data_IF_584740223704
#
_entry.id   IF_584740223704
#
_cell.length_a   1.000
_cell.length_b   1.000
_cell.length_c   1.000
_cell.angle_alpha   90.00
_cell.angle_beta   90.00
_cell.angle_gamma   90.00
#
_symmetry.space_group_name_H-M   'P 1'
#
loop_
_entity.id
_entity.type
_entity.pdbx_description
1 polymer ?
#
# COMPACT_ATOMS: atom_id res chain seq x y z
N UNK A 1 49.40 10.30 -3.79
CA UNK A 1 49.09 10.56 -2.61
C UNK A 1 47.55 11.20 -2.23
N UNK A 2 46.76 10.23 -1.64
CA UNK A 2 45.32 10.65 -1.05
C UNK A 2 44.56 10.06 -0.96
N UNK A 3 44.77 8.42 -0.59
CA UNK A 3 44.01 7.46 -0.45
C UNK A 3 43.56 7.38 1.17
N UNK A 4 43.96 8.54 1.66
CA UNK A 4 43.66 8.06 3.92
C UNK A 4 42.66 9.28 4.00
N UNK A 5 41.50 9.77 3.08
CA UNK A 5 40.73 10.67 3.70
C UNK A 5 39.24 10.50 4.14
N UNK A 6 38.97 8.85 3.45
CA UNK A 6 37.95 8.41 3.33
C UNK A 6 37.21 7.75 4.57
N UNK A 7 38.38 7.11 5.55
CA UNK A 7 38.05 6.34 6.52
C UNK A 7 37.39 6.88 7.87
N UNK A 8 37.45 8.36 8.08
CA UNK A 8 36.33 9.03 8.64
C UNK A 8 35.18 9.38 7.97
N UNK A 9 34.73 9.02 6.59
CA UNK A 9 33.07 9.27 6.00
C UNK A 9 32.48 7.95 6.24
N UNK A 10 33.53 6.31 6.56
CA UNK A 10 32.88 5.47 7.19
C UNK A 10 32.21 5.27 8.17
N UNK A 11 32.86 6.03 9.32
CA UNK A 11 32.48 6.08 10.68
C UNK A 11 31.56 6.57 11.18
N UNK A 12 31.31 7.90 9.98
CA UNK A 12 29.79 8.43 9.62
C UNK A 12 28.52 7.70 9.37
N UNK A 13 28.89 6.55 8.33
CA UNK A 13 28.07 5.92 8.28
C UNK A 13 27.61 4.63 9.21
N UNK A 14 28.55 4.12 9.85
CA UNK A 14 28.72 2.67 10.88
C UNK A 14 27.65 2.74 11.77
N UNK A 15 27.34 3.61 12.66
CA UNK A 15 25.93 3.51 13.47
C UNK A 15 24.66 2.94 12.19
N UNK A 16 24.43 3.85 11.21
CA UNK A 16 23.00 3.41 9.96
C UNK A 16 23.41 2.10 9.47
N UNK A 17 24.71 1.32 9.28
CA UNK A 17 25.41 0.27 9.07
C UNK A 17 24.52 -0.61 9.93
N UNK A 18 24.56 -0.30 11.33
CA UNK A 18 24.92 -1.51 12.43
C UNK A 18 23.44 -1.32 12.80
N UNK A 19 22.54 -0.52 12.54
CA UNK A 19 20.87 -0.28 12.62
C UNK A 19 20.64 -1.08 11.26
N UNK A 20 20.68 -0.58 10.37
CA UNK A 20 19.96 -1.53 8.90
C UNK A 20 20.56 -3.08 8.96
N UNK A 21 21.91 -3.41 9.62
CA UNK A 21 22.14 -4.79 10.05
C UNK A 21 21.61 -5.57 10.88
N UNK A 22 20.92 -4.93 11.52
CA UNK A 22 20.63 -5.54 13.04
C UNK A 22 19.14 -5.72 12.90
N UNK A 23 18.26 -4.75 12.37
CA UNK A 23 16.75 -4.62 12.47
C UNK A 23 16.31 -4.71 11.04
N UNK A 24 16.99 -4.66 10.26
CA UNK A 24 16.92 -5.21 8.50
C UNK A 24 17.06 -6.33 7.88
N UNK A 25 18.60 -6.20 8.01
CA UNK A 25 19.07 -7.19 7.14
C UNK A 25 19.43 -8.68 8.19
N UNK A 26 19.37 -8.64 9.45
CA UNK A 26 19.80 -9.73 10.14
C UNK A 26 17.72 -10.51 9.88
N UNK A 27 17.13 -9.92 10.68
CA UNK A 27 15.61 -10.66 10.01
C UNK A 27 14.80 -11.02 8.84
N UNK A 28 15.61 -10.15 7.47
CA UNK A 28 15.80 -10.99 6.07
C UNK A 28 16.58 -12.14 5.62
N UNK A 29 17.56 -12.08 6.43
CA UNK A 29 18.04 -13.28 6.21
C UNK A 29 17.68 -14.30 6.98
N UNK A 30 17.31 -14.44 8.08
CA UNK A 30 16.71 -15.23 9.28
C UNK A 30 15.25 -15.89 8.90
N UNK A 31 14.43 -14.64 8.00
CA UNK A 31 13.27 -15.24 7.48
C UNK A 31 13.66 -16.16 6.69
N UNK A 32 14.63 -15.94 5.07
CA UNK A 32 14.96 -16.61 4.27
C UNK A 32 15.32 -17.87 4.41
N UNK A 33 16.29 -18.10 5.86
CA UNK A 33 16.97 -19.46 6.40
C UNK A 33 15.88 -20.11 6.61
N UNK A 34 14.80 -19.70 7.89
CA UNK A 34 13.32 -20.27 8.29
C UNK A 34 12.67 -20.84 7.23
N UNK A 35 12.48 -20.26 6.06
CA UNK A 35 11.34 -20.78 4.92
C UNK A 35 11.84 -22.19 4.44
N UNK A 36 13.15 -22.61 4.90
CA UNK A 36 13.68 -24.00 4.61
C UNK A 36 13.74 -25.08 5.93
N UNK A 37 13.09 -24.62 6.44
CA UNK A 37 12.85 -25.82 7.54
C UNK A 37 11.47 -25.50 8.28
N UNK A 38 11.37 -26.67 8.75
CA UNK A 38 10.02 -27.33 9.89
C UNK A 38 10.70 -26.34 11.01
N UNK A 39 9.39 -25.95 11.70
CA UNK A 39 10.06 -25.27 12.92
C UNK A 39 9.46 -25.72 14.26
N UNK A 40 9.43 -24.80 15.31
CA UNK A 40 8.85 -26.02 16.26
C UNK A 40 7.73 -24.69 17.07
N UNK A 41 7.04 -24.82 18.14
CA UNK A 41 6.10 -23.46 18.14
C UNK A 41 6.83 -22.19 19.28
N UNK A 42 7.72 -22.25 18.72
CA UNK A 42 8.72 -21.24 19.45
C UNK A 42 9.50 -20.54 18.48
N UNK A 43 9.12 -21.11 16.93
CA UNK A 43 10.20 -20.43 15.72
C UNK A 43 11.53 -20.69 15.55
N UNK A 44 11.70 -21.63 16.39
CA UNK A 44 13.58 -22.13 16.14
C UNK A 44 13.25 -23.25 15.33
N UNK A 45 14.07 -23.29 14.48
CA UNK A 45 14.53 -24.36 13.08
C UNK A 45 14.49 -25.73 13.95
N UNK A 46 14.00 -26.81 13.19
CA UNK A 46 14.30 -28.56 13.81
C UNK A 46 14.91 -29.33 12.44
N UNK A 47 14.01 -28.66 11.49
CA UNK A 47 13.70 -30.40 10.37
C UNK A 47 14.52 -29.13 9.22
N UNK A 48 15.52 -29.35 8.44
CA UNK A 48 15.81 -28.88 7.48
C UNK A 48 15.01 -29.89 6.19
N UNK A 49 13.99 -28.83 5.38
CA UNK A 49 13.13 -29.61 4.35
C UNK A 49 13.45 -28.83 3.33
N UNK A 50 14.67 -28.13 3.04
CA UNK A 50 14.58 -27.62 1.54
C UNK A 50 13.64 -26.32 1.31
N UNK A 51 12.97 -26.91 0.00
CA UNK A 51 11.59 -26.04 -0.73
C UNK A 51 10.46 -26.66 -0.50
N UNK A 52 10.18 -27.73 0.74
CA UNK A 52 9.72 -28.32 1.33
C UNK A 52 8.50 -27.76 1.64
N UNK A 53 8.02 -26.23 2.60
CA UNK A 53 7.50 -25.41 2.74
C UNK A 53 6.80 -24.70 1.47
N UNK A 54 7.64 -24.50 0.54
CA UNK A 54 7.06 -24.33 -0.74
C UNK A 54 6.24 -24.91 -1.73
N UNK A 55 6.56 -26.05 -1.72
CA UNK A 55 5.66 -27.21 -2.15
C UNK A 55 4.42 -27.21 -1.38
N UNK A 56 4.36 -27.24 0.07
CA UNK A 56 3.02 -27.22 0.60
C UNK A 56 2.13 -26.07 0.56
N UNK A 57 2.68 -24.98 -0.07
CA UNK A 57 2.58 -23.67 -0.11
C UNK A 57 1.64 -23.98 -1.55
N UNK A 58 2.15 -24.02 -2.16
CA UNK A 58 1.78 -24.00 -3.45
C UNK A 58 0.63 -24.60 -3.93
N UNK A 59 0.29 -26.25 -3.40
CA UNK A 59 -0.68 -26.82 -3.12
C UNK A 59 -1.87 -26.48 -2.10
N UNK A 60 -1.78 -25.31 -1.65
CA UNK A 60 -3.01 -24.93 -0.66
C UNK A 60 -3.40 -23.84 -1.24
N UNK A 61 -5.12 -24.38 -1.22
CA UNK A 61 -5.91 -23.39 -2.04
C UNK A 61 -6.26 -22.13 -1.29
N UNK A 62 -6.01 -22.24 0.36
CA UNK A 62 -6.40 -21.34 1.11
C UNK A 62 -4.80 -19.83 0.54
N UNK A 63 -3.73 -20.35 0.47
CA UNK A 63 -2.73 -19.38 -0.30
C UNK A 63 -2.97 -18.95 -1.69
N UNK A 64 -3.67 -19.56 -2.51
CA UNK A 64 -4.07 -19.13 -3.85
C UNK A 64 -5.31 -18.10 -3.80
N UNK A 65 -6.11 -18.34 -2.46
CA UNK A 65 -7.32 -17.77 -2.54
C UNK A 65 -6.95 -16.00 -1.84
N UNK A 66 -5.81 -16.25 -0.66
CA UNK A 66 -5.10 -15.10 0.17
C UNK A 66 -4.36 -14.52 -1.31
N UNK A 67 -4.05 -14.88 -2.59
CA UNK A 67 -3.33 -14.17 -3.12
C UNK A 67 -4.23 -13.88 -3.95
N UNK A 68 -5.44 -14.13 -4.28
CA UNK A 68 -6.18 -14.01 -5.62
C UNK A 68 -7.00 -12.53 -4.81
N UNK A 69 -7.20 -12.50 -3.19
CA UNK A 69 -7.91 -11.59 -2.97
C UNK A 69 -6.75 -10.55 -2.36
N UNK A 70 -5.94 -10.65 -2.21
CA UNK A 70 -4.65 -9.44 -2.25
C UNK A 70 -4.61 -8.65 -3.51
N UNK A 71 -4.49 -9.43 -4.83
CA UNK A 71 -4.35 -8.95 -5.55
C UNK A 71 -5.86 -8.09 -6.10
N UNK A 72 -7.19 -8.58 -6.26
CA UNK A 72 -8.12 -7.72 -6.46
C UNK A 72 -8.26 -6.27 -5.30
N UNK A 73 -7.89 -6.55 -3.93
CA UNK A 73 -7.93 -5.68 -3.05
C UNK A 73 -6.37 -4.42 -3.87
N UNK A 74 -5.29 -4.62 -3.80
CA UNK A 74 -4.50 -4.05 -4.16
C UNK A 74 -4.90 -3.06 -5.87
N UNK A 75 -5.76 -3.84 -6.55
CA UNK A 75 -5.95 -3.01 -7.78
C UNK A 75 -7.55 -2.08 -7.47
N UNK A 76 -8.17 -2.44 -5.87
CA UNK A 76 -9.13 -1.28 -5.93
C UNK A 76 -8.78 -0.53 -5.20
N UNK A 77 -7.73 -0.53 -4.08
CA UNK A 77 -6.88 0.49 -3.21
C UNK A 77 -6.42 1.48 -4.13
N UNK A 78 -5.68 1.13 -5.20
CA UNK A 78 -4.38 1.93 -5.51
C UNK A 78 -5.13 2.77 -6.80
N UNK A 79 -6.66 2.31 -7.26
CA UNK A 79 -7.04 2.82 -8.67
C UNK A 79 -8.04 4.25 -7.47
N UNK A 80 -8.25 3.54 -6.47
CA UNK A 80 -9.41 4.72 -5.73
C UNK A 80 -8.47 5.42 -4.89
N UNK A 81 -7.53 5.16 -4.06
CA UNK A 81 -6.99 6.48 -3.58
C UNK A 81 -5.77 7.21 -4.65
N UNK A 82 -5.50 6.75 -5.65
CA UNK A 82 -4.81 7.75 -6.63
C UNK A 82 -6.29 8.61 -7.46
N UNK A 83 -6.95 8.14 -7.70
CA UNK A 83 -8.85 8.92 -8.12
C UNK A 83 -8.91 10.08 -7.32
N UNK A 84 -8.76 9.62 -5.96
CA UNK A 84 -8.68 11.07 -4.89
C UNK A 84 -7.77 12.03 -4.71
N UNK A 85 -6.72 11.20 -4.56
CA UNK A 85 -5.61 12.19 -4.03
C UNK A 85 -5.47 12.76 -5.74
N UNK A 86 -5.33 12.20 -6.28
CA UNK A 86 -5.39 13.13 -8.00
C UNK A 86 -6.90 14.44 -8.40
N UNK A 87 -7.37 13.99 -8.07
CA UNK A 87 -9.04 14.93 -7.92
C UNK A 87 -8.68 15.93 -6.74
N UNK A 88 -8.57 15.73 -5.84
CA UNK A 88 -8.44 16.73 -4.62
C UNK A 88 -7.38 17.58 -4.85
N UNK A 89 -6.23 17.21 -5.19
CA UNK A 89 -5.21 17.66 -5.84
C UNK A 89 -5.31 18.88 -6.81
N UNK A 90 -5.97 18.91 -7.89
CA UNK A 90 -6.25 19.20 -8.87
C UNK A 90 -7.36 20.01 -8.36
N UNK A 91 -8.44 20.17 -7.48
CA UNK A 91 -9.03 20.66 -7.49
C UNK A 91 -8.86 22.22 -5.97
N UNK A 92 -7.86 21.48 -5.48
CA UNK A 92 -6.73 21.90 -4.32
C UNK A 92 -5.77 23.05 -5.05
N UNK A 93 -5.37 22.90 -6.37
CA UNK A 93 -4.62 23.85 -7.21
C UNK A 93 -4.96 25.21 -7.84
N UNK A 94 -6.28 25.55 -7.18
CA UNK A 94 -7.11 26.83 -7.77
C UNK A 94 -7.14 27.65 -6.08
N UNK A 95 -6.85 28.76 -6.25
CA UNK A 95 -6.74 29.96 -5.28
C UNK A 95 -8.22 30.11 -5.34
N UNK A 96 -8.79 29.97 -4.12
CA UNK A 96 -9.78 30.08 -3.46
C UNK A 96 -10.11 30.41 -1.99
N UNK A 97 -11.19 31.11 -1.28
CA UNK A 97 -11.00 31.26 0.58
C UNK A 97 -11.38 30.09 0.55
N UNK A 98 -10.69 30.00 1.56
CA UNK A 98 -10.68 28.39 2.48
C UNK A 98 -9.76 27.46 1.99
N UNK A 99 -9.21 27.62 0.89
CA UNK A 99 -8.37 26.81 0.27
C UNK A 99 -7.30 25.67 1.35
N UNK A 100 -6.87 26.46 2.23
CA UNK A 100 -5.90 25.66 3.15
C UNK A 100 -6.22 25.11 4.09
N UNK A 101 -7.64 25.53 4.24
CA UNK A 101 -8.32 24.52 5.35
C UNK A 101 -8.91 23.11 4.90
N UNK A 102 -9.05 22.99 3.27
CA UNK A 102 -9.57 22.09 2.54
C UNK A 102 -8.20 21.29 2.27
N UNK A 103 -6.98 21.63 1.94
CA UNK A 103 -5.85 21.12 1.60
C UNK A 103 -5.33 20.11 2.80
N UNK A 104 -5.64 21.30 4.24
CA UNK A 104 -4.85 20.41 5.47
C UNK A 104 -6.44 19.55 5.55
N UNK A 105 -7.39 19.70 5.95
CA UNK A 105 -8.32 18.42 5.43
C UNK A 105 -8.13 17.45 4.38
N UNK A 106 -7.87 17.34 3.34
CA UNK A 106 -7.31 16.37 2.66
C UNK A 106 -6.45 15.43 2.93
N UNK A 107 -5.46 16.09 3.66
CA UNK A 107 -4.33 15.79 3.90
C UNK A 107 -4.37 14.69 5.50
N UNK A 108 -5.20 15.01 6.03
CA UNK A 108 -5.50 14.70 7.85
C UNK A 108 -5.47 12.59 8.01
N UNK A 109 -6.31 12.14 6.35
CA UNK A 109 -5.96 10.91 6.18
C UNK A 109 -4.68 10.09 6.74
N UNK A 110 -3.61 10.64 6.06
CA UNK A 110 -2.54 9.96 6.39
C UNK A 110 -1.76 10.17 7.82
N UNK A 111 -2.67 10.99 8.43
CA UNK A 111 -1.98 11.17 10.62
C UNK A 111 -2.72 10.21 10.71
N UNK A 112 -3.56 9.69 10.72
CA UNK A 112 -4.38 8.91 11.58
C UNK A 112 -3.56 7.46 11.58
N UNK A 113 -3.59 6.47 12.43
CA UNK A 113 -3.14 4.93 12.49
C UNK A 113 -3.79 4.44 11.86
N UNK A 114 -3.96 3.23 11.19
CA UNK A 114 -4.54 2.46 10.28
C UNK A 114 -5.53 1.85 11.60
N UNK A 115 -5.06 1.27 12.22
CA UNK A 115 -5.65 0.32 13.39
C UNK A 115 -7.01 1.42 13.76
N UNK A 116 -6.65 2.79 14.64
CA UNK A 116 -7.48 3.45 14.88
C UNK A 116 -9.17 3.78 14.02
N UNK A 117 -8.19 3.96 12.45
CA UNK A 117 -9.28 4.28 11.64
C UNK A 117 -10.10 3.32 11.71
N UNK A 118 -9.41 1.65 11.60
CA UNK A 118 -9.92 0.89 11.39
C UNK A 118 -11.39 0.45 12.63
N UNK A 119 -10.63 0.88 13.80
CA UNK A 119 -11.61 0.82 15.02
C UNK A 119 -13.01 1.61 14.72
N UNK A 120 -12.50 3.12 14.50
CA UNK A 120 -13.99 4.00 13.88
C UNK A 120 -15.11 3.37 13.01
N UNK A 121 -14.42 2.97 11.57
CA UNK A 121 -14.84 2.43 10.62
C UNK A 121 -15.86 1.12 10.82
N UNK A 122 -15.04 0.10 11.47
CA UNK A 122 -16.03 -0.37 12.34
C UNK A 122 -17.23 -0.74 13.25
N UNK A 123 -17.04 0.95 13.85
CA UNK A 123 -18.07 1.47 14.59
C UNK A 123 -19.59 1.92 13.53
N UNK A 124 -18.70 2.86 12.68
CA UNK A 124 -19.41 3.55 11.72
C UNK A 124 -20.22 2.58 10.60
N UNK A 125 -19.56 1.27 10.31
CA UNK A 125 -20.25 -0.16 9.47
C UNK A 125 -21.27 -0.64 10.34
N UNK A 126 -21.04 -0.98 11.60
CA UNK A 126 -22.22 -1.48 12.34
C UNK A 126 -23.53 -1.87 11.69
N UNK A 127 -24.05 -3.23 11.99
CA UNK A 127 -25.47 -2.98 11.32
C UNK A 127 -26.55 -2.71 11.83
N UNK A 128 -26.53 -2.24 13.20
CA UNK A 128 -27.63 -1.85 14.22
C UNK A 128 -27.79 -0.48 14.66
N UNK A 129 -26.30 -0.32 14.94
CA UNK A 129 -26.06 1.02 15.55
C UNK A 129 -24.91 1.84 14.56
N UNK A 130 -24.47 1.42 13.63
CA UNK A 130 -23.68 2.24 12.55
C UNK A 130 -24.23 3.63 12.11
N UNK A 131 -23.57 4.52 12.14
CA UNK A 131 -24.66 5.59 11.20
C UNK A 131 -24.52 5.83 9.76
N UNK A 132 -23.56 4.88 8.84
CA UNK A 132 -23.59 4.32 7.44
C UNK A 132 -25.11 3.71 7.33
N UNK A 133 -25.26 2.78 8.00
CA UNK A 133 -26.96 2.28 7.81
C UNK A 133 -28.41 3.25 8.40
N UNK A 134 -28.05 3.74 9.07
CA UNK A 134 -28.92 4.70 9.68
C UNK A 134 -28.87 6.13 8.83
N UNK A 135 -28.58 6.72 8.21
CA UNK A 135 -28.80 8.00 7.58
C UNK A 135 -29.07 7.29 5.78
N UNK A 136 -28.02 6.57 5.52
CA UNK A 136 -28.69 5.64 3.90
C UNK A 136 -30.23 4.51 4.14
N UNK A 137 -30.73 4.77 5.51
CA UNK A 137 -31.61 3.71 5.63
C UNK A 137 -31.78 2.47 4.97
N UNK A 138 -29.81 1.70 5.24
CA UNK A 138 -29.54 0.30 4.99
C UNK A 138 -29.78 -0.28 6.05
N UNK A 139 -30.03 -1.97 5.27
CA UNK A 139 -30.21 -3.28 6.24
C UNK A 139 -28.68 -4.52 6.09
N UNK A 140 -27.27 -2.95 5.80
CA UNK A 140 -26.50 -4.10 5.29
C UNK A 140 -25.36 -4.48 6.49
N UNK A 141 -24.82 -5.87 6.34
CA UNK A 141 -24.10 -6.18 7.20
C UNK A 141 -22.60 -6.24 6.58
N UNK A 142 -21.72 -4.63 6.56
CA UNK A 142 -21.07 -4.28 5.75
C UNK A 142 -19.46 -5.54 5.90
N UNK A 143 -19.11 -6.00 7.05
CA UNK A 143 -18.08 -6.47 7.64
C UNK A 143 -17.99 -8.24 7.58
N UNK A 144 -19.83 -8.45 7.84
CA UNK A 144 -19.78 -10.14 7.59
C UNK A 144 -20.36 -10.38 6.68
N UNK A 145 -20.54 -9.89 5.47
CA UNK A 145 -20.98 -10.37 4.41
C UNK A 145 -19.71 -10.35 3.21
N UNK A 146 -19.36 -11.31 2.93
CA UNK A 146 -17.90 -11.82 2.12
C UNK A 146 -18.14 -10.85 0.46
N UNK A 147 -19.65 -10.40 0.32
CA UNK A 147 -19.86 -9.51 -0.87
C UNK A 147 -19.39 -8.28 -0.75
N UNK A 148 -19.43 -7.57 0.59
CA UNK A 148 -19.49 -6.04 1.02
C UNK A 148 -17.90 -5.98 1.79
N UNK A 149 -17.41 -7.04 2.54
CA UNK A 149 -16.11 -6.78 3.35
C UNK A 149 -15.23 -6.45 3.26
N UNK A 150 -14.39 -7.01 2.14
CA UNK A 150 -13.24 -6.83 1.08
C UNK A 150 -13.63 -5.14 0.03
N UNK A 151 -14.45 -4.80 -0.05
CA UNK A 151 -14.28 -3.07 -0.49
C UNK A 151 -14.60 -2.62 0.81
N UNK A 152 -15.21 -2.79 1.98
CA UNK A 152 -15.33 -1.87 3.53
C UNK A 152 -13.29 -1.85 3.89
N UNK A 153 -12.47 -3.08 3.71
CA UNK A 153 -11.57 -2.68 3.78
C UNK A 153 -10.80 -1.96 2.59
N UNK A 154 -11.30 -2.20 1.35
CA UNK A 154 -10.63 -1.15 0.67
C UNK A 154 -10.74 -0.21 0.57
N UNK A 155 -11.79 0.57 1.02
CA UNK A 155 -12.49 1.61 0.72
C UNK A 155 -11.52 2.83 1.72
N UNK A 156 -11.23 2.20 3.23
CA UNK A 156 -10.89 2.53 3.98
C UNK A 156 -9.15 2.88 4.12
N UNK A 157 -8.88 1.59 3.37
CA UNK A 157 -7.27 1.54 2.91
C UNK A 157 -7.52 2.67 2.16
N UNK A 158 -7.64 2.80 0.64
CA UNK A 158 -7.83 4.21 0.03
C UNK A 158 -7.74 5.34 0.31
N UNK A 159 -8.82 5.63 1.20
CA UNK A 159 -9.29 6.83 2.14
C UNK A 159 -7.78 6.80 2.65
N UNK A 160 -7.27 6.17 3.86
CA UNK A 160 -5.89 6.91 4.22
C UNK A 160 -4.48 6.90 3.39
N UNK A 161 -5.00 6.40 2.47
CA UNK A 161 -3.73 6.56 1.43
C UNK A 161 -4.24 7.93 0.35
N UNK A 162 -5.24 8.56 0.58
CA UNK A 162 -5.77 9.33 -0.44
C UNK A 162 -4.68 10.44 -0.01
N UNK A 163 -4.45 10.95 1.52
CA UNK A 163 -4.10 11.70 1.91
C UNK A 163 -2.47 12.48 1.24
N UNK A 164 -1.87 11.14 1.73
CA UNK A 164 -0.45 10.86 0.78
C UNK A 164 -0.48 11.87 -0.49
N UNK A 165 -1.22 10.62 -1.18
CA UNK A 165 -1.18 11.13 -2.88
C UNK A 165 -1.99 12.96 -3.38
N UNK A 166 -2.66 12.83 -2.65
CA UNK A 166 -2.97 14.27 -2.62
C UNK A 166 -1.51 15.31 -2.54
N UNK A 167 -0.64 15.07 -0.98
CA UNK A 167 0.65 15.67 -1.19
C UNK A 167 1.39 15.66 -2.00
N UNK A 168 1.31 14.15 -3.11
CA UNK A 168 2.75 13.66 -3.96
C UNK A 168 2.14 14.52 -5.30
N UNK A 169 0.87 14.60 -5.57
CA UNK A 169 0.20 15.15 -7.45
C UNK A 169 0.25 16.72 -6.67
N UNK A 170 -0.56 17.20 -5.53
CA UNK A 170 0.16 18.94 -5.32
C UNK A 170 1.47 18.83 -5.51
N UNK A 171 2.69 18.52 -5.02
CA UNK A 171 4.05 18.47 -5.26
C UNK A 171 4.24 18.36 -6.57
N UNK A 172 3.87 17.22 -7.37
CA UNK A 172 3.67 17.05 -9.09
C UNK A 172 3.07 18.63 -9.51
N UNK A 173 1.95 19.13 -9.53
CA UNK A 173 1.05 20.27 -10.07
C UNK A 173 1.94 21.48 -10.06
N UNK A 174 2.72 21.69 -8.50
CA UNK A 174 3.56 22.79 -8.52
C UNK A 174 4.43 22.87 -9.31
N UNK A 175 5.12 22.09 -10.08
CA UNK A 175 6.38 21.76 -11.20
C UNK A 175 6.12 22.16 -12.26
N UNK A 176 4.81 21.95 -12.43
CA UNK A 176 3.96 22.64 -14.05
C UNK A 176 4.54 23.85 -13.66
N UNK A 177 5.02 24.40 -15.32
CA UNK A 177 5.13 26.04 -15.58
C UNK A 177 3.18 26.63 -16.06
N UNK A 178 2.99 27.49 -14.95
CA UNK A 178 1.83 28.08 -15.14
C UNK A 178 1.55 28.69 -16.27
N UNK A 179 3.15 29.33 -16.86
CA UNK A 179 3.15 29.85 -18.79
C UNK A 179 2.52 28.95 -19.70
N UNK A 180 2.70 27.56 -19.45
CA UNK A 180 1.68 26.30 -20.04
C UNK A 180 0.26 26.32 -20.29
N UNK A 181 -0.05 26.93 -18.88
CA UNK A 181 -1.41 27.16 -18.87
C UNK A 181 -2.46 28.63 -19.84
N UNK A 182 -1.39 29.52 -19.28
CA UNK A 182 -2.03 30.84 -19.92
C UNK A 182 -2.21 30.99 -21.27
N UNK A 183 -0.89 30.58 -22.08
CA UNK A 183 -0.58 30.48 -23.43
C UNK A 183 -1.77 29.44 -23.93
N UNK A 184 -1.86 28.11 -23.17
CA UNK A 184 -3.52 27.15 -23.90
C UNK A 184 -4.50 28.02 -23.66
N UNK A 185 -4.40 29.28 -22.29
CA UNK A 185 -5.51 29.84 -22.71
C UNK A 185 -5.80 31.11 -23.10
N UNK A 186 -4.89 31.32 -23.83
CA UNK A 186 -5.04 32.57 -24.95
C UNK A 186 -5.58 31.88 -26.47
N UNK A 187 -4.74 30.19 -26.80
CA UNK A 187 -4.96 29.68 -27.45
C UNK A 187 -6.73 29.08 -27.66
N UNK A 188 -7.44 29.42 -26.53
CA UNK A 188 -8.75 29.17 -26.22
C UNK A 188 -8.77 27.39 -25.69
N UNK A 189 -8.27 27.01 -25.02
CA UNK A 189 -8.40 25.50 -25.10
C UNK A 189 -8.71 25.59 -23.30
N UNK A 190 -9.92 24.47 -23.24
CA UNK A 190 -11.26 24.48 -22.59
C UNK A 190 -10.34 24.00 -21.09
N UNK A 191 -11.25 24.06 -20.35
CA UNK A 191 -10.48 23.67 -18.56
C UNK A 191 -10.02 21.43 -18.63
N UNK A 192 -10.87 21.10 -19.66
CA UNK A 192 -10.78 19.48 -20.05
C UNK A 192 -9.76 19.30 -20.77
N UNK A 193 -9.48 20.40 -21.85
CA UNK A 193 -8.38 19.84 -22.61
C UNK A 193 -6.85 20.48 -21.85
N UNK A 194 -6.84 21.44 -21.51
CA UNK A 194 -5.68 21.62 -20.14
C UNK A 194 -5.50 20.41 -19.60
N UNK A 195 -6.68 19.91 -18.80
CA UNK A 195 -6.68 19.10 -17.77
C UNK A 195 -5.72 17.67 -18.90
N UNK A 196 -6.37 17.25 -20.25
CA UNK A 196 -5.92 16.11 -20.13
C UNK A 196 -4.68 16.16 -20.92
N UNK A 197 -3.95 17.64 -21.51
CA UNK A 197 -3.11 17.60 -22.66
C UNK A 197 -2.11 18.47 -21.98
N UNK A 198 -2.29 18.84 -20.75
CA UNK A 198 -0.67 19.64 -20.46
C UNK A 198 -1.20 18.68 -18.65
N UNK A 199 -1.83 18.71 -17.97
CA UNK A 199 -1.71 18.51 -16.54
C UNK A 199 -1.39 16.92 -16.23
N UNK A 200 -2.30 15.66 -16.83
CA UNK A 200 -1.80 14.47 -16.85
C UNK A 200 -0.55 14.19 -17.25
N UNK A 201 0.18 14.78 -18.67
CA UNK A 201 1.68 14.28 -18.78
C UNK A 201 2.46 15.10 -18.11
N UNK A 202 2.05 16.19 -18.05
CA UNK A 202 3.05 16.67 -16.85
C UNK A 202 3.18 16.04 -15.76
N UNK A 203 2.04 15.82 -15.41
CA UNK A 203 2.27 14.23 -13.64
C UNK A 203 2.72 13.53 -14.20
N UNK A 204 2.70 12.99 -15.42
CA UNK A 204 3.18 11.70 -15.62
C UNK A 204 4.62 10.54 -14.66
N UNK A 205 5.36 11.49 -14.58
CA UNK A 205 6.13 11.34 -13.51
C UNK A 205 5.81 10.73 -12.17
N UNK A 206 5.36 11.81 -11.43
CA UNK A 206 4.64 11.70 -10.40
C UNK A 206 3.37 10.60 -10.21
N UNK A 207 2.72 10.86 -11.22
CA UNK A 207 2.04 9.68 -11.24
C UNK A 207 2.56 7.83 -11.11
N UNK A 208 3.63 8.02 -11.81
CA UNK A 208 4.33 6.83 -11.98
C UNK A 208 4.90 6.28 -10.19
N UNK A 209 5.12 7.32 -10.12
CA UNK A 209 5.90 7.09 -8.47
C UNK A 209 4.74 7.09 -7.68
N UNK A 210 3.61 7.40 -7.55
CA UNK A 210 2.49 7.69 -6.69
C UNK A 210 2.10 5.71 -6.84
N UNK A 211 2.46 5.82 -8.16
CA UNK A 211 1.50 4.11 -8.49
C UNK A 211 2.42 3.17 -7.81
N UNK A 212 4.02 2.65 -7.90
CA UNK A 212 4.77 2.50 -7.58
C UNK A 212 4.41 2.11 -5.83
N UNK A 213 4.49 3.09 -5.07
CA UNK A 213 4.62 3.17 -3.93
C UNK A 213 2.97 2.62 -3.50
N UNK A 214 2.07 3.06 -3.97
CA UNK A 214 0.61 2.51 -3.07
C UNK A 214 0.79 0.83 -3.58
N UNK A 215 0.81 0.45 -5.18
CA UNK A 215 0.90 -0.38 -5.20
C UNK A 215 1.93 -1.28 -3.75
N UNK A 216 3.02 -1.19 -3.52
CA UNK A 216 3.81 -1.68 -2.48
C UNK A 216 3.52 -1.46 -0.76
N UNK A 217 2.39 -0.49 -0.64
CA UNK A 217 1.63 0.34 0.74
C UNK A 217 0.94 -1.04 0.41
N UNK A 218 -0.41 -1.09 -0.22
CA UNK A 218 -1.34 -2.39 -0.55
C UNK A 218 -1.14 -3.10 -0.14
N UNK A 219 -0.24 -4.05 -0.96
CA UNK A 219 0.25 -5.65 -0.77
C UNK A 219 0.92 -5.47 0.72
N UNK A 220 1.30 -4.66 1.67
CA UNK A 220 2.11 -4.33 3.08
C UNK A 220 0.15 -4.19 4.23
N UNK A 221 -1.17 -4.16 3.58
CA UNK A 221 -1.97 -3.74 4.57
C UNK A 221 -2.33 -4.71 5.26
N UNK A 222 -2.04 -4.57 6.53
CA UNK A 222 -2.34 -5.66 7.67
C UNK A 222 -3.37 -4.72 8.70
N UNK A 223 -3.38 -3.97 9.52
CA UNK A 223 -4.20 -2.99 10.78
C UNK A 223 -5.48 -3.23 10.64
N UNK A 224 -6.36 -2.47 9.13
CA UNK A 224 -7.31 -2.76 8.72
C UNK A 224 -8.16 -3.68 8.64
N UNK A 225 -7.35 -4.74 7.96
CA UNK A 225 -7.81 -6.27 8.02
C UNK A 225 -7.92 -6.72 9.33
N UNK A 226 -7.26 -6.62 10.13
CA UNK A 226 -6.77 -7.34 11.43
C UNK A 226 -7.91 -6.54 12.14
N UNK A 227 -8.49 -5.50 12.49
CA UNK A 227 -9.40 -5.06 12.86
C UNK A 227 -10.43 -4.98 12.88
N UNK A 228 -10.95 -5.21 11.07
CA UNK A 228 -12.42 -4.96 10.86
C UNK A 228 -12.58 -6.31 10.83
N UNK A 229 -12.21 -7.47 9.82
CA UNK A 229 -12.38 -8.58 9.70
C UNK A 229 -12.05 -9.83 9.99
N UNK A 230 -10.59 -9.48 10.80
CA UNK A 230 -9.87 -10.71 10.72
C UNK A 230 -9.79 -11.80 9.63
N UNK A 231 -9.57 -11.25 8.71
CA UNK A 231 -9.74 -11.99 7.12
C UNK A 231 -11.06 -12.79 7.09
N UNK A 232 -12.28 -12.43 7.30
CA UNK A 232 -13.44 -13.07 7.30
C UNK A 232 -14.02 -12.10 6.89
N UNK A 233 -15.33 -12.62 6.07
CA UNK A 233 -15.76 -13.69 6.44
C UNK A 233 -15.61 -14.92 5.31
N UNK A 234 -15.14 -15.97 5.98
CA UNK A 234 -14.88 -16.93 4.88
C UNK A 234 -13.93 -17.06 3.93
N UNK A 235 -12.77 -16.28 4.67
CA UNK A 235 -11.54 -15.88 3.97
C UNK A 235 -11.48 -14.77 2.85
N UNK A 236 -12.78 -14.25 2.39
CA UNK A 236 -12.81 -13.37 1.74
C UNK A 236 -12.06 -11.86 1.79
N UNK A 237 -11.61 -11.75 3.11
CA UNK A 237 -10.64 -10.59 3.67
C UNK A 237 -9.26 -11.19 3.83
N UNK A 238 -8.56 -12.32 3.71
CA UNK A 238 -7.63 -12.96 4.23
C UNK A 238 -6.58 -12.33 2.78
N UNK A 239 -5.59 -11.19 3.13
CA UNK A 239 -4.64 -10.92 2.44
C UNK A 239 -3.58 -11.42 2.69
N UNK A 240 -2.47 -11.67 1.81
CA UNK A 240 -1.67 -12.60 2.17
C UNK A 240 -0.67 -11.86 3.67
N UNK A 241 -0.75 -10.77 3.65
CA UNK A 241 0.20 -10.77 5.18
C UNK A 241 -0.42 -10.99 5.74
N UNK A 242 -2.18 -11.06 5.92
CA UNK A 242 -2.72 -11.57 7.23
C UNK A 242 -2.58 -13.05 7.11
N UNK A 243 -2.21 -13.27 5.79
CA UNK A 243 -2.37 -15.15 6.26
C UNK A 243 -1.33 -15.55 6.80
N UNK A 244 0.08 -14.81 6.75
CA UNK A 244 1.34 -15.05 7.40
C UNK A 244 1.26 -14.61 8.70
N UNK A 245 0.92 -13.45 9.06
CA UNK A 245 0.29 -13.22 10.36
C UNK A 245 -0.40 -14.31 11.02
N UNK A 246 -1.28 -14.84 10.76
CA UNK A 246 -2.00 -16.36 10.91
C UNK A 246 -1.38 -17.66 11.36
N UNK A 247 -0.45 -17.67 9.99
CA UNK A 247 0.51 -18.99 10.21
C UNK A 247 1.12 -18.96 11.15
N UNK A 248 1.97 -17.61 11.29
CA UNK A 248 3.25 -17.42 12.60
C UNK A 248 2.58 -17.38 13.42
N UNK A 249 1.47 -16.48 14.41
CA UNK A 249 1.41 -16.53 15.46
C UNK A 249 -0.50 -17.26 16.27
N UNK A 250 -0.34 -17.39 15.24
CA UNK A 250 -2.18 -18.54 15.63
C UNK A 250 -1.66 -19.89 15.64
N UNK A 251 -1.05 -20.44 14.42
CA UNK A 251 -0.99 -21.47 13.66
C UNK A 251 0.80 -22.09 14.22
N UNK A 252 1.42 -21.16 14.70
CA UNK A 252 2.78 -21.20 15.16
C UNK A 252 3.49 -22.46 14.21
N UNK A 253 2.86 -22.00 12.82
CA UNK A 253 4.17 -22.81 11.86
C UNK A 253 4.90 -21.05 11.16
N UNK A 254 5.66 -20.62 12.27
CA UNK A 254 7.11 -20.07 11.91
C UNK A 254 7.39 -20.67 10.10
N UNK A 255 7.72 -21.58 9.75
CA UNK A 255 8.46 -21.91 8.77
C UNK A 255 7.76 -21.96 7.16
N UNK A 256 6.48 -22.03 7.24
CA UNK A 256 5.20 -21.82 6.30
C UNK A 256 5.09 -19.85 6.43
N UNK A 257 5.15 -19.62 7.28
CA UNK A 257 4.80 -17.85 6.97
C UNK A 257 6.40 -17.38 6.63
N UNK A 258 7.15 -17.99 7.23
CA UNK A 258 8.53 -17.23 6.16
C UNK A 258 8.75 -17.53 5.02
N UNK A 259 8.12 -18.93 3.95
CA UNK A 259 7.70 -18.94 2.90
C UNK A 259 7.38 -18.41 2.24
N UNK A 260 5.83 -17.66 2.63
CA UNK A 260 4.96 -17.12 2.39
C UNK A 260 5.13 -15.40 1.97
N UNK A 261 5.89 -15.34 3.29
CA UNK A 261 6.95 -13.93 2.96
C UNK A 261 8.24 -13.91 2.23
N UNK A 262 8.35 -14.71 1.54
CA UNK A 262 9.71 -14.88 0.75
C UNK A 262 9.18 -14.56 -0.67
N UNK A 263 8.04 -15.85 -1.10
CA UNK A 263 7.22 -15.70 -2.01
C UNK A 263 6.48 -14.16 -2.34
N UNK A 264 5.95 -13.50 -1.56
CA UNK A 264 5.34 -12.08 -1.29
C UNK A 264 6.57 -11.38 -1.82
N UNK A 265 7.99 -11.36 -0.91
CA UNK A 265 8.72 -10.31 -1.32
C UNK A 265 8.96 -10.29 -2.77
N UNK A 266 9.42 -11.61 -3.29
CA UNK A 266 9.85 -12.16 -4.93
C UNK A 266 7.98 -11.03 -5.73
N UNK A 267 7.25 -11.56 -5.82
CA UNK A 267 6.14 -10.86 -5.90
C UNK A 267 6.06 -9.42 -6.16
N UNK A 268 6.64 -9.11 -4.82
CA UNK A 268 6.52 -7.39 -5.03
C UNK A 268 7.77 -6.95 -5.83
N UNK A 269 8.61 -7.59 -5.62
CA UNK A 269 10.22 -7.10 -6.60
C UNK A 269 9.72 -7.62 -7.59
N UNK A 270 9.29 -8.45 -8.35
CA UNK A 270 9.28 -8.61 -9.63
C UNK A 270 8.05 -7.50 -10.19
N UNK A 271 7.32 -7.41 -9.32
CA UNK A 271 6.02 -6.11 -10.10
C UNK A 271 6.83 -4.42 -9.95
N UNK A 272 7.87 -4.62 -9.02
CA UNK A 272 8.41 -3.18 -8.81
C UNK A 272 9.69 -3.04 -10.33
N UNK A 273 10.19 -4.17 -10.22
CA UNK A 273 11.36 -3.94 -11.56
C UNK A 273 10.17 -4.14 -12.56
N UNK A 274 9.16 -4.60 -13.11
CA UNK A 274 8.42 -4.81 -13.90
C UNK A 274 7.95 -3.37 -14.64
N UNK A 275 7.85 -2.39 -13.50
CA UNK A 275 7.08 -1.14 -13.45
C UNK A 275 7.99 -0.32 -13.53
N UNK A 276 9.50 -0.28 -13.40
CA UNK A 276 10.99 0.52 -13.88
C UNK A 276 10.86 0.22 -15.65
N UNK A 277 10.85 -1.45 -15.78
CA UNK A 277 10.90 -1.60 -16.90
C UNK A 277 10.94 -1.02 -18.02
N UNK A 278 9.28 -0.27 -17.60
CA UNK A 278 8.21 0.33 -18.25
C UNK A 278 7.98 1.25 -18.71
N UNK A 279 8.26 2.29 -17.22
CA UNK A 279 8.87 3.55 -17.25
C UNK A 279 10.15 4.04 -18.14
N UNK A 280 11.06 3.33 -18.22
CA UNK A 280 12.17 4.02 -19.08
C UNK A 280 11.66 3.76 -20.38
N UNK A 281 10.59 2.91 -21.31
CA UNK A 281 10.06 3.24 -22.44
C UNK A 281 8.94 4.17 -22.52
N UNK A 282 8.36 4.45 -21.52
CA UNK A 282 6.82 5.29 -21.65
C UNK A 282 7.26 6.80 -21.64
N UNK A 283 8.40 6.86 -20.60
CA UNK A 283 8.82 8.37 -20.04
C UNK A 283 9.87 9.12 -21.18
N UNK A 284 9.60 9.49 -22.44
CA UNK A 284 10.38 10.51 -22.64
C UNK A 284 10.93 11.84 -22.47
N UNK A 285 11.64 11.86 -21.62
CA UNK A 285 12.19 13.67 -20.87
C UNK A 285 12.38 14.33 -22.31
#
# INVERSE_FOLDING_TARGET
MKKLKNTGAYAYLLPSFLIFGIFLFYPFFKTLYLSLFKTNKMGQAKLFVGLGNYKELLQSSSFWNSLAVTLIFVVIVVAVSMILGLTTAVLCNKTFPGIRFFSTAYALPMAIASSSAAMIFKIMLHPSVGIINKIFRLDINWVSDPKYALICVAVLTAWLNSGINFLYFSAGLSNIDETIYERASVDGASSFQKFYRLTLPGLAPMMFYTLVVNIIQAFQSFGQVKILTQGGPGESTNLIVYSIYRDAFFNYRFGSAAAQSVVLFLIVLVLTLVMFKIEKKGVKY
#
